data_IF_948648113693
#
_entry.id   IF_948648113693
#
_cell.length_a   1.000
_cell.length_b   1.000
_cell.length_c   1.000
_cell.angle_alpha   90.00
_cell.angle_beta   90.00
_cell.angle_gamma   90.00
#
_symmetry.space_group_name_H-M   'P 1'
#
loop_
_entity.id
_entity.type
_entity.pdbx_description
1 polymer ?
#
# COMPACT_ATOMS: atom_id res chain seq x y z
N UNK A 1 9.21 -5.65 -0.42
CA UNK A 1 8.55 -6.54 0.73
C UNK A 1 7.40 -7.23 -0.23
N UNK A 2 7.36 -8.27 -0.12
CA UNK A 2 6.00 -9.21 -0.96
C UNK A 2 4.02 -8.24 -0.17
N UNK A 3 3.75 -7.68 -1.20
CA UNK A 3 2.65 -6.67 -1.01
C UNK A 3 1.50 -7.50 0.45
N UNK A 4 1.75 -8.81 0.72
CA UNK A 4 1.26 -9.17 1.86
C UNK A 4 2.42 -10.92 2.89
N UNK A 5 2.39 -9.92 3.95
CA UNK A 5 3.22 -10.62 4.56
C UNK A 5 3.10 -10.67 6.24
N UNK A 6 3.34 -11.28 7.50
CA UNK A 6 3.42 -11.35 8.48
C UNK A 6 4.76 -11.76 9.30
N UNK A 7 5.44 -10.54 10.08
CA UNK A 7 6.33 -10.35 10.65
C UNK A 7 6.60 -10.77 12.41
N UNK A 8 7.25 -11.73 12.86
CA UNK A 8 6.61 -12.37 14.06
C UNK A 8 8.47 -12.02 14.65
N UNK A 9 8.58 -11.01 16.21
CA UNK A 9 9.96 -10.60 16.24
C UNK A 9 10.06 -11.50 17.39
N UNK A 10 11.18 -12.35 17.89
CA UNK A 10 11.80 -12.84 18.99
C UNK A 10 13.08 -12.51 19.85
N UNK A 11 12.41 -12.00 20.92
CA UNK A 11 14.16 -11.49 21.66
C UNK A 11 14.21 -12.16 23.47
N UNK A 12 15.30 -12.41 23.41
CA UNK A 12 15.67 -13.14 24.62
C UNK A 12 17.32 -12.84 25.01
N UNK A 13 17.95 -12.71 26.43
CA UNK A 13 19.29 -12.33 26.42
C UNK A 13 20.62 -12.95 25.86
N UNK A 14 21.13 -12.44 24.78
CA UNK A 14 22.10 -13.50 23.57
C UNK A 14 21.59 -14.14 22.20
N UNK A 15 19.72 -13.62 22.24
CA UNK A 15 19.67 -13.84 20.79
C UNK A 15 18.33 -13.38 20.42
N UNK A 16 18.78 -12.59 19.78
CA UNK A 16 17.29 -12.11 18.69
C UNK A 16 17.27 -12.67 16.90
N UNK A 17 16.18 -12.64 17.09
CA UNK A 17 15.51 -13.23 14.96
C UNK A 17 14.48 -13.10 15.12
N UNK A 18 13.76 -12.63 13.73
CA UNK A 18 13.04 -12.28 13.00
C UNK A 18 12.53 -13.37 12.23
N UNK A 19 11.16 -13.34 12.15
CA UNK A 19 10.19 -14.71 11.25
C UNK A 19 9.73 -14.26 9.94
N UNK A 20 9.67 -13.67 9.05
CA UNK A 20 8.80 -13.33 8.24
C UNK A 20 8.15 -14.23 6.80
N UNK A 21 6.81 -14.62 7.38
CA UNK A 21 5.60 -14.88 6.04
C UNK A 21 5.39 -14.28 5.52
N UNK A 22 5.46 -14.70 4.12
CA UNK A 22 4.98 -14.15 2.92
C UNK A 22 4.21 -15.20 1.65
N UNK A 23 3.69 -15.10 1.02
CA UNK A 23 3.19 -15.34 0.14
C UNK A 23 4.26 -15.04 -1.35
N UNK A 24 5.02 -15.69 -2.23
CA UNK A 24 5.23 -15.32 -3.34
C UNK A 24 5.00 -16.54 -4.58
N UNK A 25 4.68 -16.14 -5.54
CA UNK A 25 4.35 -17.11 -6.47
C UNK A 25 3.08 -18.21 -6.68
N UNK A 26 2.13 -17.73 -5.22
CA UNK A 26 0.98 -19.10 -4.93
C UNK A 26 1.66 -19.32 -4.02
N UNK A 27 3.12 -19.50 -3.66
CA UNK A 27 3.50 -20.85 -2.49
C UNK A 27 3.77 -19.80 -1.33
N UNK A 28 3.64 -20.45 -0.40
CA UNK A 28 4.06 -19.88 1.32
C UNK A 28 5.68 -19.83 1.56
N UNK A 29 6.42 -19.25 2.45
CA UNK A 29 7.69 -19.48 2.55
C UNK A 29 7.71 -18.45 4.23
N UNK A 30 8.31 -19.11 5.07
CA UNK A 30 8.97 -18.63 6.45
C UNK A 30 10.56 -18.15 6.11
N UNK A 31 10.82 -16.72 6.46
CA UNK A 31 12.17 -16.32 6.18
C UNK A 31 12.94 -16.23 7.82
N UNK A 32 13.67 -17.22 8.50
CA UNK A 32 13.93 -16.87 9.78
C UNK A 32 15.21 -16.49 9.33
N UNK A 33 15.53 -14.72 9.79
CA UNK A 33 16.68 -14.34 10.15
C UNK A 33 17.36 -14.26 11.48
N UNK A 34 18.57 -14.02 11.90
CA UNK A 34 19.08 -14.04 12.85
C UNK A 34 19.54 -12.51 13.13
N UNK A 35 19.15 -11.73 14.07
CA UNK A 35 19.84 -10.41 14.48
C UNK A 35 20.65 -10.09 15.29
N UNK A 36 20.37 -11.25 15.94
CA UNK A 36 21.88 -11.14 16.94
C UNK A 36 21.97 -12.56 17.58
N UNK A 37 23.13 -12.94 17.66
CA UNK A 37 22.93 -14.30 18.50
C UNK A 37 23.58 -15.27 17.25
N UNK A 38 23.53 -16.91 17.77
CA UNK A 38 23.00 -17.78 16.71
C UNK A 38 22.08 -18.79 17.34
N UNK A 39 21.60 -19.64 16.68
CA UNK A 39 20.88 -20.71 16.60
C UNK A 39 20.68 -22.09 15.67
N UNK A 40 20.53 -23.04 16.51
CA UNK A 40 20.63 -24.30 15.24
C UNK A 40 18.89 -24.61 15.41
N UNK A 41 18.44 -24.14 14.13
CA UNK A 41 16.78 -23.68 13.98
C UNK A 41 16.65 -25.71 13.48
N UNK A 42 15.53 -26.32 14.58
CA UNK A 42 15.56 -27.53 14.72
C UNK A 42 13.90 -28.01 14.44
N UNK A 43 13.12 -26.93 14.70
CA UNK A 43 11.60 -27.07 14.16
C UNK A 43 10.59 -26.13 14.31
N UNK A 44 9.64 -25.73 13.44
CA UNK A 44 8.82 -25.21 13.41
C UNK A 44 7.63 -24.78 13.43
N UNK A 45 6.37 -24.20 14.21
CA UNK A 45 5.29 -24.76 14.61
C UNK A 45 4.42 -23.45 13.98
N UNK A 46 3.28 -23.64 13.88
CA UNK A 46 2.21 -22.29 14.01
C UNK A 46 0.75 -22.53 13.86
N UNK A 47 0.08 -21.87 14.09
CA UNK A 47 -1.38 -22.07 13.88
C UNK A 47 -2.11 -20.58 14.12
N UNK A 48 -3.72 -21.04 14.25
CA UNK A 48 -4.29 -19.44 13.99
C UNK A 48 -5.62 -19.33 15.09
N UNK A 49 -5.41 -19.56 16.58
CA UNK A 49 -5.64 -19.59 17.82
C UNK A 49 -7.06 -19.75 18.04
N UNK A 50 -7.44 -20.28 17.05
CA UNK A 50 -8.98 -20.71 17.18
C UNK A 50 -9.25 -21.66 18.02
N UNK A 51 -8.26 -22.72 18.72
CA UNK A 51 -8.53 -23.51 19.13
C UNK A 51 -9.04 -24.24 19.19
N UNK A 52 -9.35 -24.93 17.91
CA UNK A 52 -10.12 -25.70 16.99
C UNK A 52 -9.36 -27.29 16.89
N UNK A 53 -10.37 -28.41 17.11
CA UNK A 53 -9.34 -29.24 16.51
C UNK A 53 -8.33 -30.08 17.64
N UNK A 54 -6.88 -30.69 17.15
CA UNK A 54 -6.18 -31.23 17.91
C UNK A 54 -4.88 -30.10 17.61
N UNK A 55 -4.17 -30.27 18.79
CA UNK A 55 -3.05 -29.43 18.68
C UNK A 55 -1.68 -30.37 18.17
N UNK A 56 -0.70 -30.00 17.24
CA UNK A 56 -0.02 -30.61 16.46
C UNK A 56 1.32 -30.98 17.30
N UNK A 57 2.27 -31.61 17.24
CA UNK A 57 2.95 -32.26 18.04
C UNK A 57 4.32 -32.74 17.06
N UNK A 58 5.41 -32.31 17.55
CA UNK A 58 6.58 -33.26 17.47
C UNK A 58 7.45 -34.07 18.65
N UNK A 59 7.71 -35.21 18.83
CA UNK A 59 8.33 -36.25 19.93
C UNK A 59 9.65 -35.76 20.38
N UNK A 60 9.92 -35.69 21.42
CA UNK A 60 10.84 -35.77 22.40
C UNK A 60 11.35 -34.53 22.83
N UNK A 61 12.90 -34.13 22.27
CA UNK A 61 13.05 -32.64 22.57
C UNK A 61 12.47 -31.44 21.45
N UNK A 62 11.87 -31.87 20.48
CA UNK A 62 11.51 -30.78 19.59
C UNK A 62 9.86 -30.55 20.07
N UNK A 63 9.37 -31.15 21.12
CA UNK A 63 7.93 -31.08 21.47
C UNK A 63 8.20 -29.64 22.05
N UNK A 64 7.05 -28.83 21.64
CA UNK A 64 6.52 -27.60 21.84
C UNK A 64 5.08 -27.74 22.65
N UNK A 65 4.61 -28.69 23.43
CA UNK A 65 3.53 -28.53 24.16
C UNK A 65 3.57 -27.83 25.46
N UNK A 66 2.57 -27.17 25.88
CA UNK A 66 2.43 -26.52 27.24
C UNK A 66 3.35 -25.70 27.15
N UNK A 67 3.47 -24.55 25.94
CA UNK A 67 4.15 -23.44 25.80
C UNK A 67 2.77 -22.36 26.04
N UNK A 68 3.30 -21.18 26.58
CA UNK A 68 2.10 -20.15 26.52
C UNK A 68 2.65 -18.87 26.16
N UNK A 69 1.89 -18.16 25.54
CA UNK A 69 2.26 -16.65 25.23
C UNK A 69 0.82 -16.16 26.09
N UNK A 70 1.46 -14.37 26.69
CA UNK A 70 0.61 -13.88 27.72
C UNK A 70 0.04 -14.82 28.90
N UNK A 71 0.15 -15.98 29.15
CA UNK A 71 -0.22 -16.73 30.12
C UNK A 71 -1.12 -17.88 29.76
N UNK A 72 -1.80 -17.66 28.69
CA UNK A 72 -2.41 -18.66 27.51
C UNK A 72 -1.77 -19.70 27.29
N UNK A 73 -2.26 -20.98 26.81
CA UNK A 73 -1.53 -21.92 26.77
C UNK A 73 -1.95 -21.88 24.89
N UNK A 74 -0.76 -21.79 24.01
CA UNK A 74 -0.81 -21.86 23.11
C UNK A 74 -1.43 -23.69 22.44
N UNK A 75 -1.77 -23.84 20.95
CA UNK A 75 -2.46 -24.74 20.24
C UNK A 75 -2.05 -24.77 18.96
N UNK A 76 -1.17 -25.54 18.37
CA UNK A 76 -0.25 -25.66 17.40
C UNK A 76 -1.06 -26.16 16.20
N UNK A 77 -1.70 -26.01 15.34
CA UNK A 77 -2.27 -26.84 14.07
C UNK A 77 -1.26 -27.56 13.19
N UNK A 78 0.13 -26.95 13.06
CA UNK A 78 0.64 -27.58 11.87
C UNK A 78 2.49 -27.87 12.55
N UNK A 79 3.10 -28.56 12.80
CA UNK A 79 4.58 -28.27 13.00
C UNK A 79 5.66 -29.17 11.90
N UNK A 80 6.49 -28.50 11.63
CA UNK A 80 7.44 -28.64 10.65
C UNK A 80 8.82 -29.51 11.47
N UNK A 81 9.60 -30.49 11.44
CA UNK A 81 10.59 -30.90 11.75
C UNK A 81 11.67 -30.73 10.66
N UNK A 82 13.21 -29.74 10.93
CA UNK A 82 13.86 -29.38 10.09
C UNK A 82 15.30 -29.63 10.58
N UNK A 83 15.32 -30.53 11.64
CA UNK A 83 16.55 -30.90 11.82
C UNK A 83 16.73 -31.65 13.56
N UNK A 84 17.55 -32.59 13.50
CA UNK A 84 17.80 -33.38 14.78
C UNK A 84 18.11 -32.48 15.85
N UNK A 85 18.30 -31.97 17.22
CA UNK A 85 18.70 -31.36 18.19
C UNK A 85 19.91 -31.48 18.71
N UNK A 86 20.81 -30.61 18.13
CA UNK A 86 22.50 -30.49 18.13
C UNK A 86 22.75 -29.78 19.83
N UNK A 87 23.67 -30.77 20.41
CA UNK A 87 24.21 -30.01 21.87
C UNK A 87 25.32 -29.53 21.36
N UNK A 88 25.49 -28.41 21.83
CA UNK A 88 27.11 -27.38 21.76
C UNK A 88 27.60 -27.41 19.85
N UNK A 89 28.46 -27.62 19.56
CA UNK A 89 29.29 -27.30 18.48
C UNK A 89 28.84 -28.29 17.42
N UNK A 90 27.89 -29.13 17.77
CA UNK A 90 27.76 -30.13 16.97
C UNK A 90 26.56 -29.51 16.07
N UNK A 91 26.01 -28.71 16.81
CA UNK A 91 24.86 -27.30 15.26
C UNK A 91 25.38 -26.86 14.65
N UNK A 92 26.68 -26.07 14.70
CA UNK A 92 27.61 -25.84 13.77
C UNK A 92 27.80 -26.33 12.30
N UNK A 93 27.80 -27.34 12.30
CA UNK A 93 27.89 -27.73 10.93
C UNK A 93 26.56 -28.23 10.35
N UNK A 94 25.30 -27.57 10.42
CA UNK A 94 23.96 -27.95 9.87
C UNK A 94 23.91 -26.81 9.20
N UNK A 95 22.81 -26.89 8.22
CA UNK A 95 22.38 -26.17 7.24
C UNK A 95 21.31 -25.00 8.12
N UNK A 96 20.65 -25.83 8.85
CA UNK A 96 19.55 -25.10 10.43
C UNK A 96 20.43 -24.21 11.39
N UNK A 97 21.84 -24.61 11.19
CA UNK A 97 22.69 -23.45 12.34
C UNK A 97 22.45 -21.81 11.43
N UNK A 98 22.30 -21.08 12.02
CA UNK A 98 22.21 -19.37 11.48
C UNK A 98 22.68 -18.79 12.96
N UNK A 99 24.06 -17.88 12.41
CA UNK A 99 24.62 -16.82 12.77
C UNK A 99 23.66 -15.31 12.90
N UNK A 100 24.09 -14.59 13.16
CA UNK A 100 23.75 -12.67 13.01
C UNK A 100 23.92 -12.98 11.43
N UNK A 101 22.96 -12.27 10.85
CA UNK A 101 22.88 -11.91 9.95
C UNK A 101 22.62 -12.95 8.14
N UNK A 102 22.43 -14.55 9.02
CA UNK A 102 22.12 -15.46 8.06
C UNK A 102 20.56 -15.69 8.40
N UNK A 103 20.07 -16.07 6.46
CA UNK A 103 18.44 -15.84 6.95
C UNK A 103 18.35 -17.67 6.53
N UNK A 104 17.60 -18.41 6.97
CA UNK A 104 17.00 -19.42 6.27
C UNK A 104 15.51 -19.36 5.70
N UNK A 105 15.26 -19.72 4.64
CA UNK A 105 14.12 -19.77 4.00
C UNK A 105 13.33 -21.34 4.18
N UNK A 106 11.90 -21.08 4.87
CA UNK A 106 11.48 -22.79 4.84
C UNK A 106 9.94 -22.27 4.17
N UNK A 107 9.90 -23.59 3.11
CA UNK A 107 8.24 -23.41 2.44
C UNK A 107 7.07 -24.03 4.12
N UNK A 108 6.47 -23.51 3.84
CA UNK A 108 5.19 -23.65 4.35
C UNK A 108 3.61 -24.39 3.93
N UNK A 109 3.01 -25.40 4.27
CA UNK A 109 2.13 -26.52 3.91
C UNK A 109 1.01 -25.48 4.17
N UNK A 110 0.11 -24.14 3.86
CA UNK A 110 -0.90 -24.10 4.16
C UNK A 110 -1.45 -23.28 3.16
N UNK A 111 -2.91 -22.62 3.24
CA UNK A 111 -3.46 -21.84 1.80
C UNK A 111 -4.20 -20.47 2.30
N UNK A 112 -3.66 -19.97 3.17
CA UNK A 112 -3.74 -18.66 3.30
C UNK A 112 -2.45 -17.89 4.51
N UNK A 113 -1.84 -16.93 4.58
CA UNK A 113 -1.27 -16.26 5.40
C UNK A 113 -2.39 -15.81 7.08
N UNK A 114 -3.89 -15.94 6.53
CA UNK A 114 -4.52 -15.58 7.79
C UNK A 114 -4.37 -16.89 8.50
N UNK A 115 -3.91 -18.22 8.08
CA UNK A 115 -4.15 -19.39 8.93
C UNK A 115 -2.65 -19.74 9.72
N UNK A 116 -1.94 -18.47 10.37
CA UNK A 116 -0.71 -18.41 10.92
C UNK A 116 -1.14 -16.86 11.84
N UNK A 117 -1.69 -16.88 12.59
CA UNK A 117 -1.67 -15.99 13.70
C UNK A 117 -0.41 -15.81 15.26
N UNK A 118 -0.20 -16.83 15.05
CA UNK A 118 1.15 -17.76 16.34
C UNK A 118 1.92 -18.37 15.45
N UNK A 119 3.36 -18.10 15.50
CA UNK A 119 4.76 -18.70 14.82
C UNK A 119 5.56 -19.27 16.21
N UNK A 120 5.94 -19.91 15.94
CA UNK A 120 6.72 -20.92 17.19
C UNK A 120 8.01 -21.65 16.46
N UNK A 121 9.13 -21.65 17.30
CA UNK A 121 10.87 -22.05 16.72
C UNK A 121 10.79 -22.35 18.02
N UNK A 122 11.50 -23.88 17.61
CA UNK A 122 12.09 -24.57 18.52
C UNK A 122 13.30 -24.99 17.83
N UNK A 123 14.53 -24.07 18.85
CA UNK A 123 16.17 -24.62 18.48
C UNK A 123 17.17 -24.52 19.81
N UNK A 124 18.12 -25.12 19.37
CA UNK A 124 19.51 -25.33 20.11
C UNK A 124 20.62 -24.83 19.76
N UNK A 125 21.57 -25.22 20.20
CA UNK A 125 22.80 -24.55 20.45
C UNK A 125 22.76 -23.11 20.45
N UNK A 126 22.25 -22.37 20.71
CA UNK A 126 21.93 -20.72 20.99
C UNK A 126 22.60 -20.51 21.72
N UNK A 127 22.90 -19.02 21.47
CA UNK A 127 23.98 -18.62 22.17
C UNK A 127 23.46 -17.75 23.40
N UNK A 128 22.38 -17.96 23.65
CA UNK A 128 21.91 -17.77 25.41
C UNK A 128 22.38 -18.66 26.46
N UNK A 129 22.12 -18.17 27.66
CA UNK A 129 22.80 -18.66 28.78
C UNK A 129 21.99 -20.54 29.05
N UNK A 130 20.46 -20.19 28.17
CA UNK A 130 19.98 -22.36 28.18
C UNK A 130 20.81 -22.88 27.20
N UNK A 131 21.41 -22.23 26.24
CA UNK A 131 22.20 -23.19 24.96
C UNK A 131 20.77 -23.83 24.13
N UNK A 132 19.20 -23.57 24.73
CA UNK A 132 18.01 -23.67 23.86
C UNK A 132 16.87 -23.02 23.92
N UNK A 133 16.25 -22.75 23.10
CA UNK A 133 14.48 -21.71 23.22
C UNK A 133 14.00 -22.84 22.90
N UNK A 134 12.43 -22.21 23.21
CA UNK A 134 11.23 -22.56 22.81
C UNK A 134 10.45 -20.74 22.24
N UNK A 135 10.98 -20.47 21.18
CA UNK A 135 10.29 -19.37 20.55
C UNK A 135 8.72 -19.27 20.92
N UNK A 136 7.93 -18.37 21.16
CA UNK A 136 6.64 -18.72 20.47
C UNK A 136 5.99 -16.57 20.57
N UNK A 137 5.61 -16.55 18.92
CA UNK A 137 5.37 -15.11 19.15
C UNK A 137 3.73 -15.35 18.53
N UNK A 138 2.59 -14.18 18.44
CA UNK A 138 1.68 -14.28 18.57
C UNK A 138 1.43 -12.46 18.16
N UNK A 139 0.28 -12.26 17.49
CA UNK A 139 -0.19 -10.54 17.27
C UNK A 139 0.98 -10.09 15.86
N UNK A 140 1.45 -10.92 14.75
CA UNK A 140 2.29 -10.65 13.64
C UNK A 140 2.31 -9.32 13.37
N UNK A 141 3.72 -8.64 13.64
CA UNK A 141 3.28 -7.09 12.58
C UNK A 141 2.89 -7.34 11.11
N UNK A 142 2.06 -6.67 10.40
CA UNK A 142 2.02 -6.71 9.39
C UNK A 142 2.34 -5.52 8.95
N UNK A 143 2.73 -5.51 7.34
CA UNK A 143 3.16 -4.03 6.73
C UNK A 143 2.62 -3.56 6.50
N UNK A 144 2.30 -1.95 7.09
CA UNK A 144 2.04 -0.92 6.56
C UNK A 144 1.06 -0.79 5.21
N UNK A 145 -0.05 -1.48 4.94
CA UNK A 145 -0.92 -1.26 3.73
C UNK A 145 -0.41 -0.22 3.27
N UNK A 146 -0.40 0.04 1.82
CA UNK A 146 -0.16 1.49 1.82
C UNK A 146 -1.10 2.46 1.61
N UNK A 147 -0.83 3.65 2.01
CA UNK A 147 -2.21 4.50 2.31
C UNK A 147 -3.02 4.36 0.84
N UNK A 148 -4.23 4.12 0.78
CA UNK A 148 -4.69 4.66 -0.33
C UNK A 148 -4.69 5.97 -0.68
N UNK A 149 -4.63 6.51 -1.91
CA UNK A 149 -4.21 7.46 -2.52
C UNK A 149 -5.72 8.43 -1.99
N UNK A 150 -5.31 9.63 -1.53
CA UNK A 150 -6.21 10.45 -1.12
C UNK A 150 -7.08 10.51 -1.75
N UNK A 151 -8.57 10.53 -1.25
CA UNK A 151 -9.61 10.61 -2.61
C UNK A 151 -9.33 12.22 -2.83
N UNK A 152 -9.17 12.40 -4.41
CA UNK A 152 -9.23 14.07 -5.15
C UNK A 152 -10.45 14.57 -4.30
N UNK A 153 -9.99 16.30 -4.25
CA UNK A 153 -11.13 16.98 -3.54
C UNK A 153 -11.60 18.01 -4.45
N UNK A 154 -12.54 18.47 -4.64
CA UNK A 154 -12.79 19.55 -5.41
C UNK A 154 -13.62 20.56 -4.79
N UNK A 155 -13.49 21.81 -5.34
CA UNK A 155 -13.93 23.03 -4.90
C UNK A 155 -15.46 23.27 -5.30
N UNK A 156 -15.39 22.96 -6.42
CA UNK A 156 -16.89 22.99 -7.37
C UNK A 156 -17.20 21.72 -8.18
N UNK A 157 -17.75 21.63 -8.86
CA UNK A 157 -18.69 20.29 -9.07
C UNK A 157 -19.59 20.70 -10.05
N UNK A 158 -20.13 20.92 -11.65
CA UNK A 158 -20.90 21.21 -12.03
C UNK A 158 -21.56 19.81 -13.11
N UNK A 159 -22.70 19.44 -12.87
CA UNK A 159 -23.80 18.55 -13.30
C UNK A 159 -24.36 19.26 -14.40
N UNK A 160 -23.78 18.80 -15.58
CA UNK A 160 -24.17 19.70 -16.60
C UNK A 160 -25.36 19.04 -17.61
N UNK A 161 -26.11 19.79 -18.16
CA UNK A 161 -27.46 18.96 -18.59
C UNK A 161 -27.95 19.87 -20.12
N UNK A 162 -26.94 20.56 -20.29
CA UNK A 162 -27.04 21.38 -21.47
C UNK A 162 -25.81 22.03 -22.09
N UNK A 163 -24.94 21.98 -23.24
CA UNK A 163 -23.68 22.59 -23.48
C UNK A 163 -23.63 23.70 -24.42
N UNK A 164 -23.16 24.15 -24.97
CA UNK A 164 -23.16 25.34 -26.25
C UNK A 164 -22.12 24.15 -27.64
N UNK A 165 -22.46 24.28 -28.60
CA UNK A 165 -21.89 23.50 -29.69
C UNK A 165 -20.23 23.97 -29.73
N UNK A 166 -20.21 25.04 -28.56
CA UNK A 166 -18.68 25.07 -28.55
C UNK A 166 -17.80 24.41 -26.71
N UNK A 167 -19.01 23.47 -26.57
CA UNK A 167 -18.36 22.94 -25.48
C UNK A 167 -18.59 23.54 -23.48
N UNK A 168 -19.33 24.82 -23.97
CA UNK A 168 -19.76 25.68 -22.45
C UNK A 168 -20.77 25.11 -22.36
N UNK A 169 -20.65 25.60 -20.94
CA UNK A 169 -22.26 24.76 -19.99
C UNK A 169 -22.92 26.11 -20.34
N UNK A 170 -24.69 25.52 -20.21
CA UNK A 170 -25.50 26.32 -20.75
C UNK A 170 -26.56 26.25 -19.32
N UNK A 171 -25.98 24.99 -19.01
CA UNK A 171 -27.67 24.74 -18.27
C UNK A 171 -27.28 23.09 -17.99
N UNK A 172 -27.59 22.95 -16.32
CA UNK A 172 -27.08 22.45 -15.15
C UNK A 172 -27.34 22.76 -13.66
N UNK A 173 -26.66 22.41 -13.11
CA UNK A 173 -26.43 22.35 -10.96
C UNK A 173 -24.82 22.92 -11.22
N UNK A 174 -24.87 23.63 -10.50
CA UNK A 174 -23.09 23.58 -9.69
C UNK A 174 -23.67 23.39 -8.22
N UNK A 175 -22.85 22.83 -7.60
CA UNK A 175 -22.25 22.40 -6.61
C UNK A 175 -21.06 23.06 -5.51
N UNK A 176 -20.81 23.70 -4.51
CA UNK A 176 -19.81 24.04 -4.21
C UNK A 176 -19.27 23.48 -3.21
N UNK A 177 -17.91 23.48 -2.24
CA UNK A 177 -17.59 22.67 -1.48
C UNK A 177 -18.09 23.40 -0.29
N UNK A 178 -18.61 24.72 0.23
CA UNK A 178 -18.67 25.82 0.98
C UNK A 178 -19.57 26.84 0.57
N UNK A 179 -20.73 26.64 1.67
CA UNK A 179 -21.81 28.20 1.35
C UNK A 179 -21.01 29.52 1.41
N UNK A 180 -20.86 30.45 -0.21
CA UNK A 180 -20.51 31.57 0.05
C UNK A 180 -20.67 32.76 1.03
N UNK A 181 -20.15 33.61 1.73
CA UNK A 181 -21.18 34.43 2.41
C UNK A 181 -20.73 35.62 1.67
N UNK A 182 -21.28 36.68 1.24
CA UNK A 182 -23.09 36.21 0.54
C UNK A 182 -22.98 35.41 0.02
N UNK A 183 -24.11 34.94 -0.46
CA UNK A 183 -24.28 34.17 -1.58
C UNK A 183 -25.24 34.66 -2.54
N UNK A 184 -24.89 35.29 -3.36
CA UNK A 184 -25.79 36.68 -4.09
C UNK A 184 -26.26 35.33 -5.41
N UNK A 185 -25.86 34.39 -5.53
CA UNK A 185 -26.29 33.36 -6.58
C UNK A 185 -26.93 32.45 -6.73
N UNK A 186 -27.55 32.53 -4.79
CA UNK A 186 -27.93 30.81 -4.41
C UNK A 186 -27.97 29.57 -5.16
N UNK A 187 -26.44 29.80 -5.18
CA UNK A 187 -25.64 28.45 -5.47
C UNK A 187 -25.80 27.15 -4.17
N UNK A 188 -26.14 25.97 -4.98
CA UNK A 188 -25.82 25.24 -3.16
C UNK A 188 -24.82 24.84 -2.97
N UNK A 189 -24.21 24.32 -2.28
CA UNK A 189 -23.18 24.01 -1.36
C UNK A 189 -23.48 23.12 -0.54
N UNK A 190 -22.26 22.02 -0.78
CA UNK A 190 -22.51 20.96 0.50
C UNK A 190 -22.74 21.26 2.22
N UNK A 191 -23.32 20.05 2.65
CA UNK A 191 -23.57 20.63 4.15
C UNK A 191 -22.34 21.15 5.11
N UNK A 192 -22.37 21.18 5.70
CA UNK A 192 -21.10 21.75 6.43
C UNK A 192 -20.74 20.67 7.28
N UNK A 193 -19.24 20.05 7.34
CA UNK A 193 -18.39 19.53 7.60
C UNK A 193 -18.33 17.84 6.69
N UNK A 194 -18.98 17.97 5.29
CA UNK A 194 -18.96 17.34 4.48
C UNK A 194 -17.72 17.40 3.89
N UNK A 195 -16.78 15.97 3.68
CA UNK A 195 -15.73 16.12 2.58
C UNK A 195 -16.34 16.78 1.26
N UNK A 196 -14.92 17.39 0.89
CA UNK A 196 -15.63 17.93 -0.38
C UNK A 196 -15.06 16.48 -1.99
N UNK A 197 -15.54 15.10 -1.38
CA UNK A 197 -15.25 14.05 -2.43
C UNK A 197 -16.00 14.12 -3.47
N UNK A 198 -16.25 13.75 -4.62
CA UNK A 198 -16.99 13.13 -5.93
C UNK A 198 -18.04 12.49 -4.88
N UNK A 199 -17.90 11.48 -4.45
CA UNK A 199 -18.89 10.93 -4.29
C UNK A 199 -19.95 11.67 -2.80
N UNK A 200 -19.64 12.55 -2.17
CA UNK A 200 -20.50 13.37 -1.34
C UNK A 200 -21.12 14.39 -2.23
N UNK A 201 -20.32 14.78 -3.15
CA UNK A 201 -20.84 15.80 -4.50
C UNK A 201 -22.47 14.91 -5.08
N UNK A 202 -21.99 13.63 -5.74
CA UNK A 202 -22.72 13.41 -6.17
C UNK A 202 -23.90 12.54 -5.30
N UNK A 203 -24.10 11.87 -4.09
CA UNK A 203 -24.95 11.70 -2.75
C UNK A 203 -25.63 13.02 -2.84
N UNK A 204 -25.65 14.15 -2.36
CA UNK A 204 -26.07 15.37 -2.57
C UNK A 204 -26.83 15.98 -4.06
N UNK A 205 -25.96 15.52 -5.06
CA UNK A 205 -27.12 15.90 -6.17
C UNK A 205 -28.12 15.00 -6.10
N UNK A 206 -27.98 13.64 -5.87
CA UNK A 206 -29.49 12.61 -6.07
C UNK A 206 -30.06 13.11 -4.91
N UNK A 207 -29.88 14.08 -3.78
CA UNK A 207 -30.98 14.19 -2.75
C UNK A 207 -32.10 15.02 -3.08
N UNK A 208 -33.17 14.65 -2.33
CA UNK A 208 -34.17 15.39 -2.39
C UNK A 208 -33.76 16.85 -2.35
N UNK A 209 -32.63 17.52 -1.45
CA UNK A 209 -32.73 19.09 -1.96
C UNK A 209 -32.07 19.85 -3.05
N UNK A 210 -31.65 18.77 -4.01
CA UNK A 210 -31.38 19.11 -5.47
C UNK A 210 -32.15 18.60 -6.12
N UNK A 211 -32.84 17.01 -6.04
CA UNK A 211 -33.41 16.46 -7.13
C UNK A 211 -32.87 16.01 -8.33
N UNK A 212 -31.51 15.93 -8.38
CA UNK A 212 -30.75 15.84 -9.67
C UNK A 212 -31.03 14.95 -10.14
N UNK A 213 -31.35 14.78 -11.56
CA UNK A 213 -31.70 13.78 -12.33
C UNK A 213 -30.06 13.16 -13.38
N UNK A 214 -29.62 12.15 -13.02
CA UNK A 214 -28.15 11.53 -13.84
C UNK A 214 -28.73 11.09 -15.42
N UNK A 215 -29.57 11.14 -15.57
CA UNK A 215 -30.40 10.65 -17.03
C UNK A 215 -30.57 11.80 -17.90
N UNK A 216 -30.34 12.65 -17.29
CA UNK A 216 -30.28 14.33 -18.29
C UNK A 216 -29.06 15.10 -18.04
N UNK A 217 -27.94 14.74 -17.46
CA UNK A 217 -26.74 14.69 -17.09
C UNK A 217 -26.14 14.01 -18.52
N UNK A 218 -25.60 15.43 -18.75
CA UNK A 218 -24.58 14.96 -20.27
C UNK A 218 -23.03 14.99 -20.04
N UNK A 219 -22.34 15.82 -18.82
CA UNK A 219 -21.20 15.57 -18.52
C UNK A 219 -20.65 16.36 -17.05
N UNK A 220 -20.22 15.79 -16.87
CA UNK A 220 -19.62 16.54 -15.17
C UNK A 220 -18.15 16.78 -14.79
N UNK A 221 -18.29 18.43 -14.79
CA UNK A 221 -17.01 19.07 -15.10
C UNK A 221 -16.69 19.39 -13.75
N UNK A 222 -15.66 19.01 -13.19
CA UNK A 222 -14.40 19.68 -11.92
C UNK A 222 -13.60 20.22 -11.91
N UNK A 223 -14.24 21.29 -10.54
CA UNK A 223 -13.45 22.39 -10.70
C UNK A 223 -12.31 22.52 -9.83
N UNK A 224 -11.40 23.35 -9.40
CA UNK A 224 -10.24 23.69 -8.68
C UNK A 224 -9.77 25.11 -8.76
N UNK A 225 -8.96 25.53 -8.01
CA UNK A 225 -7.99 27.06 -7.66
C UNK A 225 -6.77 26.98 -7.97
N UNK A 226 -6.66 27.31 -9.43
CA UNK A 226 -5.22 27.12 -9.93
C UNK A 226 -4.47 27.87 -9.51
N UNK A 227 -3.32 27.97 -10.03
CA UNK A 227 -1.80 28.44 -8.87
C UNK A 227 -1.95 30.09 -8.89
N UNK A 228 -2.87 30.57 -9.80
CA UNK A 228 -3.17 31.97 -9.99
C UNK A 228 -4.50 32.60 -8.98
N UNK A 229 -5.10 31.70 -8.09
CA UNK A 229 -6.03 32.07 -7.17
C UNK A 229 -7.63 32.07 -8.79
N UNK A 230 -7.48 31.74 -10.01
CA UNK A 230 -8.15 31.82 -10.24
C UNK A 230 -9.32 30.21 -10.70
N UNK A 231 -10.24 30.34 -10.67
CA UNK A 231 -11.07 29.34 -10.79
C UNK A 231 -10.34 28.30 -12.13
N UNK A 232 -10.15 27.19 -12.40
CA UNK A 232 -9.88 26.51 -13.38
C UNK A 232 -10.36 24.50 -13.82
N UNK A 233 -10.58 24.04 -14.98
CA UNK A 233 -11.48 23.05 -14.63
C UNK A 233 -10.24 22.09 -14.88
N UNK A 234 -10.19 21.16 -13.66
CA UNK A 234 -9.18 20.38 -13.68
C UNK A 234 -9.66 19.21 -14.54
N UNK A 235 -10.80 18.42 -14.81
CA UNK A 235 -11.07 17.47 -15.76
C UNK A 235 -12.83 17.34 -15.73
N UNK A 236 -12.99 16.47 -16.80
CA UNK A 236 -14.14 16.96 -17.15
C UNK A 236 -14.78 15.13 -17.79
N UNK A 237 -15.64 14.69 -16.79
CA UNK A 237 -16.37 13.52 -17.95
C UNK A 237 -17.79 14.07 -18.40
N UNK A 238 -17.88 12.56 -20.07
CA UNK A 238 -18.71 13.08 -20.73
C UNK A 238 -19.38 11.92 -20.64
N UNK A 239 -21.15 11.80 -20.64
CA UNK A 239 -21.84 10.92 -19.80
C UNK A 239 -21.82 9.64 -21.70
N UNK A 240 -21.82 8.54 -21.60
CA UNK A 240 -22.24 7.58 -22.98
C UNK A 240 -23.23 8.20 -23.41
N UNK A 241 -23.35 7.82 -24.81
CA UNK A 241 -24.44 8.01 -25.78
C UNK A 241 -26.13 7.16 -24.89
N UNK A 242 -26.47 8.52 -24.33
CA UNK A 242 -27.86 7.77 -23.32
C UNK A 242 -28.03 8.52 -22.30
N UNK A 243 -26.84 9.12 -21.78
CA UNK A 243 -26.60 9.30 -20.30
C UNK A 243 -26.06 8.16 -18.86
N UNK A 244 -25.75 8.55 -17.98
CA UNK A 244 -25.89 8.13 -17.28
C UNK A 244 -26.88 7.27 -16.38
N UNK A 245 -27.11 5.61 -16.26
CA UNK A 245 -27.81 4.96 -15.70
C UNK A 245 -28.17 4.56 -14.28
N UNK A 246 -26.76 5.03 -13.54
CA UNK A 246 -26.85 4.92 -12.29
C UNK A 246 -25.58 5.83 -11.58
N UNK A 247 -25.60 6.01 -10.72
CA UNK A 247 -24.52 6.53 -9.42
C UNK A 247 -23.24 5.82 -10.01
N UNK A 248 -23.89 4.36 -9.50
CA UNK A 248 -22.19 3.50 -9.36
C UNK A 248 -21.77 3.65 -11.01
N UNK A 249 -22.50 3.77 -12.35
CA UNK A 249 -21.87 4.09 -13.60
C UNK A 249 -21.35 5.22 -14.05
N UNK A 250 -21.51 6.29 -13.10
CA UNK A 250 -20.96 7.44 -13.24
C UNK A 250 -19.55 7.31 -12.06
N UNK A 251 -19.45 7.06 -11.02
CA UNK A 251 -18.74 6.40 -10.47
C UNK A 251 -17.30 5.75 -11.03
N UNK A 252 -18.00 4.81 -11.78
CA UNK A 252 -16.91 3.85 -12.73
C UNK A 252 -16.21 4.80 -13.64
N UNK A 253 -17.11 5.66 -14.30
CA UNK A 253 -16.38 6.70 -14.94
C UNK A 253 -15.36 7.36 -14.61
N UNK A 254 -15.90 8.15 -13.89
CA UNK A 254 -14.76 9.15 -12.80
C UNK A 254 -13.54 8.71 -12.44
N UNK A 255 -13.19 6.84 -11.87
CA UNK A 255 -12.50 6.17 -11.71
C UNK A 255 -11.80 5.82 -12.93
N UNK A 256 -12.14 5.46 -13.68
CA UNK A 256 -11.54 5.56 -15.21
C UNK A 256 -11.04 6.63 -15.76
N UNK A 257 -11.67 7.81 -15.61
CA UNK A 257 -11.11 9.37 -15.52
C UNK A 257 -9.53 9.61 -14.93
N UNK A 258 -9.18 9.18 -13.96
CA UNK A 258 -8.96 9.08 -12.42
C UNK A 258 -7.25 8.53 -12.98
N UNK A 259 -7.34 7.24 -13.50
CA UNK A 259 -6.86 5.99 -13.61
C UNK A 259 -6.23 6.70 -15.27
N UNK A 260 -6.51 7.02 -15.92
CA UNK A 260 -5.95 7.78 -17.45
C UNK A 260 -5.44 9.33 -16.82
N UNK A 261 -4.99 9.69 -16.23
CA UNK A 261 -4.67 11.12 -15.84
C UNK A 261 -3.55 10.92 -14.70
N UNK A 262 -3.96 9.49 -13.88
CA UNK A 262 -2.77 9.21 -12.99
C UNK A 262 -1.57 8.43 -14.12
N UNK A 263 -1.98 7.80 -15.11
CA UNK A 263 -0.90 7.22 -15.93
C UNK A 263 0.05 7.98 -16.61
N UNK A 264 -0.67 9.59 -16.79
CA UNK A 264 0.06 10.35 -17.52
C UNK A 264 1.16 10.92 -16.33
N UNK A 265 1.43 11.68 -14.98
CA UNK A 265 1.50 11.63 -13.85
C UNK A 265 3.13 10.92 -13.76
N UNK A 266 2.85 9.89 -13.99
CA UNK A 266 3.73 8.71 -14.09
C UNK A 266 4.91 8.57 -15.38
N UNK A 267 4.22 9.26 -16.75
CA UNK A 267 4.99 9.59 -17.57
C UNK A 267 5.63 10.49 -17.61
N UNK A 268 5.26 11.97 -17.16
CA UNK A 268 6.03 13.11 -17.14
C UNK A 268 7.21 13.04 -15.67
N UNK A 269 7.09 12.39 -15.25
CA UNK A 269 8.32 12.32 -14.02
C UNK A 269 9.39 11.10 -14.55
N UNK A 270 8.94 10.27 -16.01
CA UNK A 270 9.95 9.92 -17.14
C UNK A 270 10.77 10.66 -17.29
N UNK A 271 9.81 11.78 -18.15
CA UNK A 271 9.89 12.92 -19.17
C UNK A 271 10.84 13.55 -18.62
N UNK A 272 11.04 14.09 -17.47
CA UNK A 272 11.85 15.19 -16.32
C UNK A 272 13.20 14.13 -16.15
N UNK A 273 13.31 12.55 -15.91
CA UNK A 273 14.35 12.01 -15.84
C UNK A 273 15.35 11.67 -16.98
N UNK A 274 14.51 12.04 -18.37
CA UNK A 274 15.48 11.74 -19.62
C UNK A 274 15.53 13.21 -20.09
N UNK A 275 15.68 14.08 -19.20
CA UNK A 275 15.95 15.33 -19.57
C UNK A 275 17.42 15.93 -19.11
N UNK A 276 17.81 15.23 -18.19
CA UNK A 276 19.17 16.05 -16.98
C UNK A 276 20.38 15.47 -17.25
N UNK A 277 20.10 14.69 -18.53
CA UNK A 277 22.13 13.77 -19.26
C UNK A 277 22.06 14.82 -20.19
N UNK A 278 21.96 15.95 -20.22
CA UNK A 278 22.75 17.33 -21.20
C UNK A 278 23.07 18.28 -21.02
N UNK A 279 23.81 18.30 -20.03
CA UNK A 279 24.55 19.92 -19.50
C UNK A 279 25.77 19.16 -18.49
N UNK A 280 26.79 18.80 -19.32
CA UNK A 280 28.40 20.04 -19.04
C UNK A 280 29.20 19.03 -19.63
N UNK A 281 30.53 19.40 -19.93
CA UNK A 281 31.22 20.89 -20.18
C UNK A 281 32.50 20.21 -21.73
N UNK A 282 32.83 21.52 -22.28
CA UNK A 282 33.93 21.70 -22.11
C UNK A 282 34.68 22.97 -22.43
N UNK A 283 35.60 23.50 -21.76
CA UNK A 283 35.32 25.68 -21.71
C UNK A 283 37.14 25.75 -22.54
N UNK A 284 37.60 26.01 -22.96
CA UNK A 284 38.14 27.81 -23.62
C UNK A 284 39.25 26.92 -24.81
N UNK A 285 39.41 27.92 -25.55
CA UNK A 285 40.39 28.33 -26.39
C UNK A 285 40.38 30.15 -26.63
N UNK A 286 41.62 30.75 -26.51
CA UNK A 286 41.64 32.22 -26.62
C UNK A 286 42.55 32.06 -28.22
N UNK A 287 42.27 32.77 -28.99
CA UNK A 287 42.78 33.96 -28.93
C UNK A 287 42.45 35.00 -30.30
N UNK A 288 42.13 36.51 -30.55
CA UNK A 288 42.53 37.27 -31.24
C UNK A 288 42.93 37.06 -32.86
N UNK A 289 42.12 38.04 -33.85
CA UNK A 289 42.81 38.74 -34.41
C UNK A 289 41.50 39.40 -35.45
N UNK A 290 41.50 40.47 -35.87
CA UNK A 290 41.04 40.98 -37.27
C UNK A 290 40.27 42.24 -37.07
N UNK A 291 40.49 43.58 -37.30
CA UNK A 291 39.50 44.62 -37.54
C UNK A 291 39.50 44.81 -39.08
N UNK A 292 38.09 45.51 -39.06
CA UNK A 292 37.59 45.95 -40.37
C UNK A 292 36.97 45.17 -41.36
N UNK A 293 35.79 45.57 -41.48
CA UNK A 293 35.36 46.53 -42.27
C UNK A 293 33.60 47.19 -42.05
N UNK A 294 33.89 48.10 -42.45
CA UNK A 294 32.08 49.11 -42.56
C UNK A 294 31.86 48.69 -44.15
N UNK A 295 30.22 48.69 -44.02
CA UNK A 295 29.66 49.20 -45.25
C UNK A 295 28.20 48.68 -45.56
N UNK A 296 27.21 49.22 -45.55
CA UNK A 296 25.90 49.41 -46.21
C UNK A 296 25.98 47.96 -46.77
N UNK A 297 24.31 47.95 -46.63
CA UNK A 297 23.37 48.80 -47.43
C UNK A 297 22.01 48.59 -46.79
#
# INVERSE_FOLDING_TARGET
MPETSKIFTYAVDGLAYTVTVYEENGEFFADITVDEGAMDVNAIYFGDDDFSGSSESLSGPLNMNGTRLDGEKVQWDEATELSDPGLGPEGEDKETYLQTGDTMTVSLDIESLDEIDIFGIRATSTTNDAGSIKGVSGDPEEPEEPEDPEEPTYEKVFFGEVFSDSGDPLGGTFILDEEPDPNPYSIPALPEGTEPTFDNYLSYFLSEDIGGDLSAVQSVVFYGTGEDGAQEELHRIDAPEGGFQSADDLLAAYDDALEATGDLAGQDLMAALSLEDHAEADPEAEEDLGADEFELL
#
